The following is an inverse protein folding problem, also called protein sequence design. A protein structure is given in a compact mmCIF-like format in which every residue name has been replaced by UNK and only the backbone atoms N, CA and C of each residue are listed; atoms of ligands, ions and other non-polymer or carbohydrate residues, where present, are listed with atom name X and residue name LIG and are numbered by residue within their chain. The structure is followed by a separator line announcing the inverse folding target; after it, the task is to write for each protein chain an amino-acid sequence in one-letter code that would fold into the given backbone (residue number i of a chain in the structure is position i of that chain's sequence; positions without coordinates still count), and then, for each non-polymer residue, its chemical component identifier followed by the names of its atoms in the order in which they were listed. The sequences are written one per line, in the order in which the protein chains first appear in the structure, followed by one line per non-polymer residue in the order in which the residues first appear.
data_IF_701841976786
#
_entry.id   IF_701841976786
#
_cell.length_a   1.000
_cell.length_b   1.000
_cell.length_c   1.000
_cell.angle_alpha   90.00
_cell.angle_beta   90.00
_cell.angle_gamma   90.00
#
_symmetry.space_group_name_H-M   'P 1'
#
loop_
_entity.id
_entity.type
_entity.pdbx_description
1 polymer ?
#
# COMPACT_ATOMS: atom_id res chain seq x y z
N UNK A 1 62.19 4.20 42.83
CA UNK A 1 62.35 3.12 43.78
C UNK A 1 61.03 3.20 44.63
N UNK A 2 60.20 2.44 45.28
CA UNK A 2 59.29 2.21 45.74
C UNK A 2 58.16 2.55 44.26
N UNK A 3 56.88 1.14 44.59
CA UNK A 3 56.66 0.04 45.29
C UNK A 3 55.22 -0.14 45.03
N UNK A 4 54.47 -1.59 44.57
CA UNK A 4 53.31 -2.16 44.34
C UNK A 4 52.51 -0.94 43.81
N UNK A 5 50.99 -1.68 43.31
CA UNK A 5 50.80 -3.08 43.67
C UNK A 5 49.43 -3.27 42.50
N UNK A 6 48.97 -4.60 42.22
CA UNK A 6 48.00 -5.02 41.31
C UNK A 6 46.57 -5.28 41.41
N UNK A 7 45.84 -4.99 40.50
CA UNK A 7 44.44 -5.77 40.95
C UNK A 7 43.94 -6.43 38.84
N UNK A 8 43.42 -7.31 39.72
CA UNK A 8 42.85 -7.62 37.37
C UNK A 8 41.04 -8.05 38.11
N UNK A 9 40.61 -7.38 36.55
CA UNK A 9 39.36 -7.74 36.48
C UNK A 9 38.81 -8.04 34.82
N UNK A 10 37.82 -8.42 34.52
CA UNK A 10 37.52 -8.67 32.92
C UNK A 10 36.11 -7.83 33.24
N UNK A 11 35.73 -6.81 32.19
CA UNK A 11 34.11 -7.20 31.88
C UNK A 11 34.18 -7.07 30.12
N UNK A 12 33.07 -7.01 29.51
CA UNK A 12 32.94 -7.15 28.09
C UNK A 12 32.65 -5.96 27.95
N UNK A 13 32.78 -5.51 26.83
CA UNK A 13 32.21 -4.35 25.94
C UNK A 13 31.21 -4.60 24.93
N UNK A 14 30.02 -4.39 25.27
CA UNK A 14 28.77 -4.85 23.58
C UNK A 14 28.25 -3.30 23.41
N UNK A 15 28.26 -3.57 22.51
CA UNK A 15 28.15 -1.96 21.33
C UNK A 15 26.79 -1.49 21.80
N UNK A 16 26.70 -0.02 21.88
CA UNK A 16 25.28 0.43 22.35
C UNK A 16 24.58 0.18 20.78
N UNK A 17 22.78 0.08 21.49
CA UNK A 17 22.36 0.25 20.06
C UNK A 17 21.92 1.46 20.07
N UNK A 18 21.40 2.41 18.72
CA UNK A 18 21.06 3.62 18.10
C UNK A 18 19.51 3.85 17.84
N UNK A 19 18.78 4.59 18.77
CA UNK A 19 17.09 4.51 18.86
C UNK A 19 16.32 4.87 17.04
N UNK A 20 15.16 4.33 16.80
CA UNK A 20 14.61 5.15 16.26
C UNK A 20 14.16 6.41 15.41
N UNK A 21 13.86 6.96 14.64
CA UNK A 21 14.10 8.30 14.41
C UNK A 21 12.78 9.09 14.52
N UNK A 22 11.39 8.39 14.68
CA UNK A 22 9.86 9.02 15.79
C UNK A 22 10.42 9.28 17.29
N UNK A 23 11.53 9.34 17.65
CA UNK A 23 11.67 10.27 19.28
C UNK A 23 11.76 11.95 18.83
N UNK A 24 10.64 12.09 19.02
CA UNK A 24 11.52 13.58 19.20
C UNK A 24 12.03 14.24 20.47
N UNK A 25 13.64 14.38 20.29
CA UNK A 25 13.79 15.05 21.30
C UNK A 25 13.80 16.94 20.88
N UNK A 26 14.04 17.31 21.71
CA UNK A 26 13.80 18.93 21.50
C UNK A 26 15.08 19.32 21.34
N UNK A 27 16.15 20.06 20.23
CA UNK A 27 16.78 20.78 20.61
C UNK A 27 17.22 20.91 18.48
N UNK A 28 17.29 21.74 17.83
CA UNK A 28 17.52 22.85 16.85
C UNK A 28 17.82 21.53 15.51
N UNK A 29 17.42 21.78 14.44
CA UNK A 29 17.02 22.64 13.40
C UNK A 29 17.28 22.46 11.67
N UNK A 30 16.65 22.86 10.76
CA UNK A 30 16.33 22.62 9.45
C UNK A 30 17.17 22.63 8.74
N UNK A 31 16.87 22.44 7.32
CA UNK A 31 17.88 22.72 5.78
C UNK A 31 18.15 21.22 5.61
N UNK A 32 18.21 20.22 4.23
CA UNK A 32 17.29 20.66 3.03
C UNK A 32 17.03 19.44 1.80
N UNK A 33 16.28 20.01 0.75
CA UNK A 33 16.24 18.14 0.12
C UNK A 33 17.14 18.26 -0.98
N UNK A 34 17.33 17.49 -1.52
CA UNK A 34 16.76 17.00 -3.29
C UNK A 34 16.79 15.92 -3.88
N UNK A 35 16.19 15.08 -4.76
CA UNK A 35 15.93 14.57 -6.01
C UNK A 35 16.64 13.25 -6.29
N UNK A 36 15.33 12.03 -6.46
CA UNK A 36 14.88 12.01 -7.82
C UNK A 36 16.30 11.44 -8.91
N UNK A 37 16.09 10.60 -10.00
CA UNK A 37 15.40 10.54 -10.80
C UNK A 37 16.25 9.14 -11.50
N UNK A 38 15.52 7.88 -12.07
CA UNK A 38 14.46 7.64 -12.75
C UNK A 38 14.59 5.95 -13.84
N UNK A 39 13.72 5.92 -14.61
CA UNK A 39 13.40 4.71 -15.58
C UNK A 39 14.36 3.47 -15.53
N UNK A 40 13.65 2.60 -16.65
CA UNK A 40 12.59 2.02 -16.80
C UNK A 40 12.75 0.79 -18.24
N UNK A 41 11.42 -0.17 -17.91
CA UNK A 41 11.50 -0.97 -19.06
C UNK A 41 12.01 -1.76 -20.09
N UNK A 42 11.59 -2.95 -20.15
CA UNK A 42 10.79 -4.14 -21.00
C UNK A 42 11.66 -5.09 -21.38
N UNK A 43 11.34 -6.58 -22.15
CA UNK A 43 11.34 -7.22 -23.18
C UNK A 43 11.94 -8.55 -22.77
N UNK A 44 11.29 -9.63 -22.64
CA UNK A 44 11.63 -11.19 -23.27
C UNK A 44 12.15 -11.37 -24.57
N UNK A 45 13.37 -12.38 -24.10
CA UNK A 45 12.61 -13.62 -25.16
C UNK A 45 13.34 -14.57 -24.45
N UNK A 46 12.19 -15.70 -25.23
CA UNK A 46 13.09 -17.04 -24.49
C UNK A 46 13.54 -18.40 -26.08
N UNK A 47 14.29 -18.97 -25.59
CA UNK A 47 14.59 -20.15 -26.25
C UNK A 47 15.32 -21.46 -25.57
N UNK A 48 14.91 -22.47 -25.62
CA UNK A 48 15.45 -23.37 -24.97
C UNK A 48 16.75 -23.83 -25.23
N UNK A 49 17.83 -24.14 -24.32
CA UNK A 49 19.14 -25.01 -24.63
C UNK A 49 19.03 -25.62 -22.61
N UNK A 50 19.85 -26.75 -22.94
CA UNK A 50 19.77 -27.15 -21.36
C UNK A 50 20.84 -26.97 -20.69
N UNK A 51 20.04 -26.39 -19.68
CA UNK A 51 20.92 -26.13 -18.09
C UNK A 51 21.54 -27.43 -17.16
N UNK A 52 22.58 -27.45 -16.68
CA UNK A 52 23.13 -28.29 -15.77
C UNK A 52 21.98 -28.07 -14.21
N UNK A 53 22.08 -29.42 -13.80
CA UNK A 53 21.57 -29.65 -12.56
C UNK A 53 21.76 -28.33 -11.51
N UNK A 54 21.12 -28.19 -10.41
CA UNK A 54 21.66 -27.33 -9.79
C UNK A 54 22.76 -27.21 -9.19
N UNK A 55 23.85 -26.67 -9.31
CA UNK A 55 25.18 -26.66 -8.44
C UNK A 55 24.36 -25.38 -7.03
N UNK A 56 24.67 -25.43 -5.99
CA UNK A 56 24.38 -24.88 -5.07
C UNK A 56 25.37 -23.94 -4.84
N UNK A 57 24.59 -22.58 -5.44
CA UNK A 57 24.99 -21.51 -5.64
C UNK A 57 26.41 -21.13 -3.83
N UNK A 58 27.42 -21.08 -4.08
CA UNK A 58 28.67 -20.32 -2.92
C UNK A 58 28.00 -19.38 -2.76
N UNK A 59 27.90 -19.29 -1.05
CA UNK A 59 27.48 -18.17 -0.85
C UNK A 59 28.29 -17.26 -1.05
N UNK A 60 27.73 -16.18 -1.53
CA UNK A 60 28.84 -14.88 -1.99
C UNK A 60 29.13 -14.23 -0.37
N UNK A 61 30.66 -13.98 -0.08
CA UNK A 61 30.64 -13.58 1.35
C UNK A 61 30.11 -12.51 1.41
N UNK A 62 29.69 -11.80 2.73
CA UNK A 62 29.44 -10.50 3.39
C UNK A 62 30.13 -9.02 2.62
N UNK A 63 29.79 -8.52 1.95
CA UNK A 63 30.28 -7.41 1.83
C UNK A 63 30.39 -6.28 3.09
N UNK A 64 31.05 -6.29 4.09
CA UNK A 64 31.13 -5.72 5.43
C UNK A 64 30.39 -3.99 5.53
N UNK A 65 29.11 -3.74 5.87
CA UNK A 65 28.45 -2.61 5.48
C UNK A 65 26.89 -2.91 5.46
N UNK A 66 26.53 -4.01 4.34
CA UNK A 66 25.42 -4.72 4.50
C UNK A 66 24.76 -5.04 5.79
N UNK A 67 23.55 -4.36 5.88
CA UNK A 67 22.76 -4.96 7.23
C UNK A 67 21.31 -5.18 6.97
N UNK A 68 21.37 -6.41 6.78
CA UNK A 68 19.77 -7.08 6.97
C UNK A 68 19.44 -7.33 5.85
N UNK A 69 19.49 -8.97 5.28
CA UNK A 69 19.02 -9.26 3.87
C UNK A 69 17.45 -9.12 4.73
N UNK A 70 16.32 -8.23 4.00
CA UNK A 70 14.66 -8.26 4.21
C UNK A 70 14.21 -8.99 2.79
N UNK A 71 13.85 -10.10 4.08
CA UNK A 71 13.71 -11.11 2.79
C UNK A 71 11.66 -11.63 3.06
N UNK A 72 10.77 -10.74 2.30
CA UNK A 72 9.77 -10.36 1.78
C UNK A 72 9.31 -11.53 1.03
N UNK A 73 8.61 -12.76 1.93
CA UNK A 73 7.86 -13.95 1.42
C UNK A 73 6.47 -13.23 1.14
N UNK A 74 6.11 -13.01 -0.38
CA UNK A 74 4.37 -12.50 -0.06
C UNK A 74 3.76 -13.54 -0.39
N UNK A 75 2.95 -13.50 0.67
CA UNK A 75 1.70 -14.77 0.90
C UNK A 75 1.01 -13.75 -0.09
N UNK A 76 0.81 -13.22 -1.26
CA UNK A 76 -0.46 -13.01 -1.97
C UNK A 76 -0.23 -13.21 -3.50
N UNK A 77 -1.22 -13.58 -4.29
CA UNK A 77 -0.96 -14.04 -5.32
C UNK A 77 -0.26 -12.97 -6.57
N UNK A 78 0.49 -14.15 -7.52
CA UNK A 78 1.72 -13.25 -8.08
C UNK A 78 1.24 -12.13 -9.39
N UNK A 79 -0.35 -12.58 -9.34
CA UNK A 79 -1.11 -11.64 -10.19
C UNK A 79 -2.38 -11.45 -9.68
N UNK A 80 -3.03 -10.75 -10.29
CA UNK A 80 -4.74 -10.65 -9.72
C UNK A 80 -5.06 -10.17 -11.13
N UNK A 81 -6.72 -11.12 -11.20
CA UNK A 81 -7.18 -11.16 -12.76
C UNK A 81 -8.67 -11.18 -11.95
N UNK A 82 -9.61 -9.75 -13.26
CA UNK A 82 -10.76 -10.15 -13.12
C UNK A 82 -11.71 -11.49 -13.56
N UNK A 83 -12.37 -11.77 -12.85
CA UNK A 83 -13.34 -13.16 -13.33
C UNK A 83 -15.22 -12.28 -13.69
N UNK A 84 -15.64 -12.81 -14.42
CA UNK A 84 -17.00 -12.38 -14.28
C UNK A 84 -17.73 -14.10 -14.44
N UNK A 85 -18.85 -13.82 -13.64
CA UNK A 85 -19.65 -15.30 -13.60
C UNK A 85 -21.49 -14.91 -13.12
N UNK A 86 -22.47 -16.04 -13.68
CA UNK A 86 -23.69 -15.65 -13.28
C UNK A 86 -23.86 -15.89 -11.68
N UNK A 87 -24.74 -15.55 -11.22
CA UNK A 87 -25.10 -16.04 -9.49
C UNK A 87 -25.23 -16.97 -9.34
N UNK A 88 -25.75 -18.04 -9.97
CA UNK A 88 -25.08 -19.54 -9.61
C UNK A 88 -24.02 -19.95 -9.94
N UNK A 89 -22.88 -19.74 -10.25
CA UNK A 89 -21.55 -19.80 -10.93
C UNK A 89 -21.53 -20.36 -12.17
N UNK A 90 -22.66 -20.75 -12.75
CA UNK A 90 -22.33 -20.65 -14.50
C UNK A 90 -21.77 -19.63 -15.10
N UNK A 91 -20.95 -19.60 -16.53
CA UNK A 91 -20.58 -18.94 -17.57
C UNK A 91 -19.34 -18.02 -16.94
N UNK A 92 -18.65 -18.33 -16.12
CA UNK A 92 -17.34 -18.13 -15.56
C UNK A 92 -15.80 -17.96 -16.84
N UNK A 93 -15.97 -16.52 -16.73
CA UNK A 93 -14.66 -16.53 -17.55
C UNK A 93 -14.13 -15.28 -17.13
N UNK A 94 -12.47 -15.43 -17.92
CA UNK A 94 -11.57 -13.88 -17.45
C UNK A 94 -12.21 -12.51 -17.82
N UNK A 95 -12.26 -11.54 -17.04
CA UNK A 95 -13.20 -10.45 -17.69
C UNK A 95 -12.05 -9.32 -18.66
N UNK A 96 -11.10 -9.38 -18.31
CA UNK A 96 -10.12 -8.90 -19.76
C UNK A 96 -8.96 -9.80 -19.59
N UNK A 97 -8.25 -9.45 -21.10
CA UNK A 97 -7.54 -10.67 -21.80
C UNK A 97 -6.18 -10.52 -21.15
N UNK A 98 -5.60 -9.73 -20.97
CA UNK A 98 -4.40 -8.39 -21.09
C UNK A 98 -3.97 -8.13 -19.14
N UNK A 99 -5.13 -8.37 -18.34
CA UNK A 99 -5.01 -8.17 -16.99
C UNK A 99 -3.79 -8.28 -16.39
N UNK A 100 -3.09 -7.50 -15.35
CA UNK A 100 -1.83 -7.11 -14.83
C UNK A 100 -2.17 -7.77 -13.27
N UNK A 101 -2.68 -6.64 -13.05
CA UNK A 101 -3.03 -7.03 -11.35
C UNK A 101 -3.77 -5.65 -10.66
N UNK A 102 -5.15 -6.91 -11.15
CA UNK A 102 -6.88 -6.26 -10.58
C UNK A 102 -7.16 -6.48 -9.77
N UNK A 103 -7.80 -5.68 -8.94
CA UNK A 103 -8.76 -6.18 -7.71
C UNK A 103 -9.87 -5.23 -7.28
N UNK A 104 -10.25 -5.15 -6.01
CA UNK A 104 -11.56 -4.40 -5.71
C UNK A 104 -12.50 -3.83 -6.38
N UNK A 105 -13.26 -5.03 -7.31
CA UNK A 105 -13.97 -4.83 -8.71
C UNK A 105 -15.55 -5.02 -7.85
N UNK A 106 -15.85 -3.50 -8.51
CA UNK A 106 -17.41 -3.27 -8.24
C UNK A 106 -18.59 -3.11 -9.45
N UNK A 107 -20.17 -3.82 -9.32
CA UNK A 107 -20.58 -3.20 -10.54
C UNK A 107 -21.25 -1.94 -10.63
N UNK A 108 -21.22 -1.58 -11.69
CA UNK A 108 -22.14 -0.12 -11.85
C UNK A 108 -23.67 -0.24 -11.55
N UNK A 109 -24.40 0.73 -10.45
CA UNK A 109 -25.89 0.35 -10.56
C UNK A 109 -26.68 0.04 -12.12
N UNK A 110 -26.32 0.10 -12.83
CA UNK A 110 -27.00 -0.17 -14.31
C UNK A 110 -26.69 -1.17 -15.02
N UNK A 111 -26.02 -2.16 -13.86
CA UNK A 111 -25.20 -3.68 -14.34
C UNK A 111 -24.53 -3.25 -15.99
N UNK A 112 -24.47 -2.12 -16.37
CA UNK A 112 -23.47 -1.78 -18.04
C UNK A 112 -21.86 -2.27 -17.46
N UNK A 113 -21.35 -1.98 -16.30
CA UNK A 113 -19.91 -1.57 -16.08
C UNK A 113 -19.22 -2.44 -14.74
N UNK A 114 -18.22 -2.73 -14.97
CA UNK A 114 -17.40 -3.19 -13.62
C UNK A 114 -16.15 -2.07 -13.33
N UNK A 115 -16.09 -1.48 -12.22
CA UNK A 115 -15.42 -0.68 -12.16
C UNK A 115 -14.33 -1.14 -11.10
N UNK A 116 -13.14 -1.24 -11.15
CA UNK A 116 -11.99 -1.82 -10.30
C UNK A 116 -10.75 -0.47 -10.21
N UNK A 117 -9.60 -1.66 -9.14
CA UNK A 117 -8.44 -1.17 -9.13
C UNK A 117 -7.34 -2.05 -10.25
N UNK A 118 -6.23 -0.96 -10.32
CA UNK A 118 -4.50 -1.88 -11.37
C UNK A 118 -3.70 -1.09 -11.19
N UNK A 119 -3.20 -1.90 -11.44
CA UNK A 119 -1.39 -1.60 -11.17
C UNK A 119 -0.72 -1.19 -12.81
N UNK A 120 -1.62 -1.18 -13.61
CA UNK A 120 -1.23 -1.11 -15.12
C UNK A 120 -0.09 0.18 -15.61
N UNK A 121 -0.49 1.11 -15.26
CA UNK A 121 0.67 1.87 -15.08
C UNK A 121 1.96 2.44 -14.67
N UNK A 122 2.16 0.91 -13.39
CA UNK A 122 3.60 0.99 -12.69
C UNK A 122 3.18 0.33 -11.42
N UNK A 123 4.32 -0.41 -11.21
CA UNK A 123 4.55 -2.02 -9.55
C UNK A 123 3.90 -0.32 -8.58
N UNK A 124 2.76 -0.62 -7.55
CA UNK A 124 2.70 -0.02 -6.92
C UNK A 124 1.96 1.32 -6.57
N UNK A 125 1.77 1.99 -8.45
CA UNK A 125 1.01 2.76 -8.83
C UNK A 125 -0.18 2.60 -8.55
N UNK A 126 -1.33 2.35 -7.92
CA UNK A 126 -2.78 1.61 -8.13
C UNK A 126 -3.61 3.05 -8.47
N UNK A 127 -4.39 2.56 -9.59
CA UNK A 127 -4.89 3.69 -10.53
C UNK A 127 -7.00 2.64 -10.65
N UNK A 128 -7.48 3.79 -10.23
CA UNK A 128 -9.27 3.59 -11.48
C UNK A 128 -9.39 3.73 -12.55
N UNK A 129 -9.75 2.09 -12.74
CA UNK A 129 -10.41 1.74 -14.37
C UNK A 129 -11.86 1.64 -14.24
N UNK A 130 -12.80 1.33 -15.36
CA UNK A 130 -14.11 0.34 -15.43
C UNK A 130 -13.78 0.19 -17.07
N UNK A 131 -14.41 -1.24 -17.25
CA UNK A 131 -14.71 -1.86 -18.37
C UNK A 131 -16.03 -2.66 -18.32
N UNK A 132 -16.73 -2.58 -19.92
CA UNK A 132 -18.24 -3.23 -19.90
C UNK A 132 -17.87 -4.51 -19.29
N UNK A 133 -19.12 -5.11 -18.78
CA UNK A 133 -19.42 -6.41 -18.40
C UNK A 133 -18.92 -7.49 -19.33
N UNK A 134 -18.98 -7.62 -20.32
CA UNK A 134 -18.37 -8.18 -21.64
C UNK A 134 -17.41 -8.23 -22.15
N UNK A 135 -16.62 -7.04 -21.51
CA UNK A 135 -15.12 -6.88 -21.28
C UNK A 135 -14.51 -5.85 -22.40
N UNK A 136 -15.41 -5.13 -23.33
CA UNK A 136 -15.23 -4.21 -24.15
C UNK A 136 -14.87 -2.79 -23.38
N UNK A 137 -14.30 -1.76 -24.01
CA UNK A 137 -14.13 -1.04 -23.63
C UNK A 137 -13.78 -0.37 -21.93
N UNK A 138 -12.56 -0.59 -22.31
CA UNK A 138 -11.63 -0.68 -20.79
C UNK A 138 -11.22 1.26 -20.84
N UNK A 139 -11.71 1.68 -19.63
CA UNK A 139 -11.80 3.01 -19.54
C UNK A 139 -10.93 3.92 -18.05
N UNK A 140 -10.11 4.40 -18.22
CA UNK A 140 -9.69 4.97 -17.02
C UNK A 140 -10.24 6.53 -16.50
N UNK A 141 -10.34 5.99 -15.30
CA UNK A 141 -11.22 6.72 -14.81
C UNK A 141 -10.66 7.79 -13.71
N UNK A 142 -9.50 7.39 -13.16
CA UNK A 142 -8.70 8.33 -12.33
C UNK A 142 -7.45 7.13 -12.04
N UNK A 143 -6.41 8.08 -12.74
CA UNK A 143 -4.98 7.57 -12.41
C UNK A 143 -4.26 8.76 -12.06
N UNK A 144 -3.16 8.79 -11.60
CA UNK A 144 -2.50 10.04 -10.73
C UNK A 144 -0.73 9.46 -10.52
N UNK A 145 -0.24 10.09 -10.22
CA UNK A 145 0.90 10.09 -9.25
C UNK A 145 0.97 9.16 -7.68
N UNK A 146 -0.02 9.09 -7.83
CA UNK A 146 -0.98 8.68 -6.18
C UNK A 146 -1.55 7.09 -6.16
N UNK A 147 -2.02 6.56 -4.87
CA UNK A 147 -2.49 5.24 -4.99
C UNK A 147 -4.08 6.13 -5.10
N UNK A 148 -4.96 5.21 -6.00
CA UNK A 148 -6.04 5.10 -6.12
C UNK A 148 -6.50 3.63 -5.97
N UNK A 149 -7.53 3.16 -4.67
CA UNK A 149 -7.98 2.31 -4.63
C UNK A 149 -9.54 2.51 -4.41
N UNK A 150 -9.89 1.30 -3.83
CA UNK A 150 -11.23 0.89 -3.76
C UNK A 150 -12.85 1.70 -3.93
N UNK A 151 -13.01 2.01 -5.07
CA UNK A 151 -13.68 2.50 -5.99
C UNK A 151 -15.47 2.32 -5.76
N UNK A 152 -16.33 3.29 -5.63
CA UNK A 152 -17.69 2.03 -5.29
C UNK A 152 -18.87 3.61 -6.12
N UNK A 153 -19.63 3.22 -6.76
CA UNK A 153 -20.62 4.25 -7.90
C UNK A 153 -21.51 4.31 -6.41
N UNK A 154 -22.30 5.64 -6.83
CA UNK A 154 -23.50 6.19 -6.02
C UNK A 154 -24.86 5.29 -6.53
N UNK A 155 -26.01 5.47 -5.98
CA UNK A 155 -26.93 4.56 -6.34
C UNK A 155 -27.62 4.60 -7.54
N UNK A 156 -26.98 5.97 -8.22
CA UNK A 156 -27.99 7.03 -9.20
C UNK A 156 -26.95 6.78 -10.47
N UNK A 157 -25.51 5.95 -10.33
CA UNK A 157 -24.67 6.40 -11.01
C UNK A 157 -23.84 7.76 -11.47
N UNK A 158 -24.27 8.69 -10.70
CA UNK A 158 -23.40 10.09 -11.04
C UNK A 158 -22.80 10.63 -10.10
N UNK A 159 -21.92 9.46 -9.16
CA UNK A 159 -20.84 9.75 -8.14
C UNK A 159 -19.94 8.57 -8.19
N UNK A 160 -18.61 8.59 -7.93
CA UNK A 160 -18.02 7.60 -7.36
C UNK A 160 -17.13 8.18 -6.01
N UNK A 161 -17.33 7.44 -4.95
CA UNK A 161 -16.36 7.96 -3.94
C UNK A 161 -15.10 6.27 -4.12
N UNK A 162 -14.12 6.98 -3.32
CA UNK A 162 -13.08 5.96 -3.99
C UNK A 162 -12.08 6.49 -2.53
N UNK A 163 -10.69 5.43 -2.34
CA UNK A 163 -9.49 5.86 -1.68
C UNK A 163 -8.46 6.59 -2.44
N UNK A 164 -8.40 7.74 -2.01
CA UNK A 164 -7.07 8.42 -2.48
C UNK A 164 -5.77 8.63 -1.89
N UNK A 165 -4.58 8.65 -1.85
CA UNK A 165 -3.16 9.42 -1.49
C UNK A 165 -3.36 10.59 -1.93
N UNK A 166 -3.42 11.54 -2.75
CA UNK A 166 -3.67 12.52 -3.25
C UNK A 166 -3.65 13.72 -2.02
N UNK A 167 -2.59 15.00 -2.91
CA UNK A 167 -2.11 15.77 -2.05
C UNK A 167 -1.65 15.75 -0.49
N UNK A 168 -1.83 14.47 -0.04
CA UNK A 168 -1.40 14.43 1.60
C UNK A 168 -0.19 12.97 2.08
N UNK A 169 -0.43 11.99 0.81
CA UNK A 169 0.18 10.90 0.83
C UNK A 169 -0.63 9.90 2.16
N UNK A 170 -1.67 10.28 2.54
CA UNK A 170 -2.44 9.52 3.51
C UNK A 170 -4.11 8.93 2.69
N UNK A 171 -4.18 7.84 2.91
CA UNK A 171 -5.45 6.80 2.40
C UNK A 171 -6.94 7.87 2.86
N UNK A 172 -7.09 8.46 2.03
CA UNK A 172 -8.36 9.67 2.05
C UNK A 172 -9.96 9.10 1.68
N UNK A 173 -10.90 9.52 1.86
CA UNK A 173 -11.97 9.05 1.07
C UNK A 173 -12.38 10.79 0.30
N UNK A 174 -12.16 10.39 -1.50
CA UNK A 174 -12.80 11.30 -2.43
C UNK A 174 -13.49 11.02 -2.91
N UNK A 175 -14.27 12.17 -3.90
CA UNK A 175 -15.72 12.23 -4.33
C UNK A 175 -15.47 12.62 -5.89
N UNK A 176 -15.83 12.04 -6.60
CA UNK A 176 -15.44 12.52 -8.18
C UNK A 176 -17.09 12.05 -8.86
N UNK A 177 -17.57 13.37 -9.00
CA UNK A 177 -18.82 13.86 -10.31
C UNK A 177 -18.75 13.08 -11.65
N UNK A 178 -19.56 11.80 -12.29
CA UNK A 178 -18.83 11.25 -13.31
C UNK A 178 -19.21 11.56 -14.54
N UNK A 179 -19.99 12.86 -14.73
CA UNK A 179 -20.40 13.98 -15.71
C UNK A 179 -19.24 14.89 -16.19
N UNK A 180 -18.26 15.38 -15.17
CA UNK A 180 -17.45 16.71 -15.30
C UNK A 180 -16.25 16.21 -14.89
N UNK A 181 -16.18 15.03 -14.22
CA UNK A 181 -14.61 14.71 -13.46
C UNK A 181 -14.35 15.56 -12.30
N UNK A 182 -14.85 16.40 -11.38
CA UNK A 182 -14.56 17.20 -10.76
C UNK A 182 -14.45 15.93 -9.47
N UNK A 183 -13.16 16.31 -8.38
CA UNK A 183 -13.02 15.75 -7.66
C UNK A 183 -13.17 16.28 -6.30
N UNK A 184 -13.56 15.94 -5.72
CA UNK A 184 -12.87 16.88 -3.74
C UNK A 184 -12.95 15.32 -2.89
N UNK A 185 -11.81 16.13 -1.78
CA UNK A 185 -11.75 14.82 -0.32
C UNK A 185 -13.28 15.49 1.05
N UNK A 186 -13.28 14.47 1.37
CA UNK A 186 -14.54 14.53 2.68
C UNK A 186 -13.59 14.49 3.74
N UNK A 187 -12.62 14.00 3.86
CA UNK A 187 -11.96 13.01 4.97
C UNK A 187 -10.73 14.26 5.65
N UNK A 188 -10.31 15.07 4.63
CA UNK A 188 -9.11 15.84 5.25
C UNK A 188 -9.71 17.55 4.72
N UNK A 189 -10.97 17.28 5.30
CA UNK A 189 -11.45 18.84 5.31
C UNK A 189 -11.09 20.32 6.40
N UNK A 190 -11.01 21.61 6.56
CA UNK A 190 -11.03 22.42 7.73
C UNK A 190 -12.30 21.76 8.81
N UNK A 191 -13.03 20.62 8.83
CA UNK A 191 -14.15 20.23 9.45
C UNK A 191 -13.95 19.08 9.48
N UNK A 192 -12.94 17.91 8.73
CA UNK A 192 -13.01 16.19 9.06
C UNK A 192 -11.54 16.00 8.90
N UNK A 193 -10.87 17.18 9.21
CA UNK A 193 -8.94 16.87 9.29
C UNK A 193 -9.15 16.08 10.89
N UNK A 194 -7.78 15.17 10.81
CA UNK A 194 -7.36 14.90 11.96
C UNK A 194 -6.31 15.60 12.76
N UNK A 195 -6.40 15.14 13.74
CA UNK A 195 -5.40 15.41 14.46
C UNK A 195 -3.88 14.82 13.99
N UNK A 196 -2.74 15.44 13.49
CA UNK A 196 -1.85 15.13 12.75
C UNK A 196 -0.84 14.74 13.42
N UNK A 197 -0.65 14.23 14.47
CA UNK A 197 0.23 13.42 15.77
C UNK A 197 -0.50 12.39 15.98
N UNK A 198 -1.74 12.00 15.43
CA UNK A 198 -2.45 10.49 15.52
C UNK A 198 -2.77 9.90 14.13
N UNK A 199 -3.43 8.73 13.98
CA UNK A 199 -3.66 8.01 13.15
C UNK A 199 -4.78 8.51 12.66
N UNK A 200 -4.42 8.51 10.94
CA UNK A 200 -5.64 9.63 10.11
C UNK A 200 -6.05 8.68 8.48
N UNK A 201 -5.93 7.29 8.41
CA UNK A 201 -6.46 6.83 7.60
C UNK A 201 -7.94 6.85 7.00
N UNK A 202 -8.49 6.62 5.91
CA UNK A 202 -9.31 6.50 5.70
C UNK A 202 -9.98 5.10 4.60
N UNK A 203 -10.91 4.30 4.54
CA UNK A 203 -10.83 3.26 4.09
C UNK A 203 -11.82 2.68 3.66
N UNK A 204 -12.57 2.18 2.59
CA UNK A 204 -13.33 1.24 2.09
C UNK A 204 -14.91 1.99 2.22
N UNK A 205 -14.68 2.85 0.89
CA UNK A 205 -16.30 3.84 1.20
C UNK A 205 -17.28 2.63 0.21
N UNK A 206 -18.23 3.27 0.99
CA UNK A 206 -19.97 2.47 0.56
C UNK A 206 -20.79 3.13 1.15
N UNK A 207 -21.20 3.33 -0.28
CA UNK A 207 -22.91 4.31 -0.24
C UNK A 207 -24.31 3.79 0.34
N UNK A 208 -24.83 4.83 0.92
CA UNK A 208 -26.25 4.39 1.49
C UNK A 208 -27.39 4.12 0.08
N UNK A 209 -28.30 3.25 0.30
CA UNK A 209 -29.17 3.00 -1.39
C UNK A 209 -29.72 4.41 -1.62
N UNK A 210 -30.18 5.51 -0.62
CA UNK A 210 -30.57 6.46 -1.05
C UNK A 210 -29.43 7.16 -1.51
N UNK A 211 -28.23 7.36 -1.18
CA UNK A 211 -27.73 8.08 -2.00
C UNK A 211 -26.90 9.38 -0.79
N UNK A 212 -27.27 9.17 0.20
CA UNK A 212 -27.60 10.73 1.13
C UNK A 212 -25.53 10.41 2.08
N UNK A 213 -25.57 9.50 2.48
CA UNK A 213 -24.74 8.90 3.48
C UNK A 213 -23.31 7.93 2.32
N UNK A 214 -22.01 8.27 3.02
CA UNK A 214 -20.82 7.39 2.86
C UNK A 214 -20.69 7.00 4.09
N UNK A 215 -20.70 5.41 4.50
CA UNK A 215 -19.67 4.63 5.70
C UNK A 215 -18.82 4.06 5.10
N UNK A 216 -17.36 4.63 6.10
CA UNK A 216 -16.04 4.28 6.16
C UNK A 216 -15.17 3.39 6.50
N UNK A 217 -14.32 2.95 6.84
CA UNK A 217 -13.47 2.27 7.84
C UNK A 217 -12.63 3.64 8.19
N UNK A 218 -12.13 3.67 9.20
CA UNK A 218 -10.48 4.27 9.78
C UNK A 218 -10.11 4.37 10.86
N UNK A 219 -9.07 4.36 11.10
CA UNK A 219 -8.18 4.62 12.72
C UNK A 219 -8.24 6.21 12.81
N UNK A 220 -9.11 7.28 12.38
CA UNK A 220 -8.74 8.97 12.72
C UNK A 220 -8.47 8.97 14.15
N UNK A 221 -7.71 9.58 14.82
CA UNK A 221 -7.37 9.79 16.18
C UNK A 221 -6.78 9.04 17.28
N UNK A 222 -7.01 7.61 16.52
CA UNK A 222 -6.36 6.66 17.04
C UNK A 222 -5.15 6.76 18.01
N UNK A 223 -4.91 5.96 19.25
CA UNK A 223 -3.44 5.69 19.27
C UNK A 223 -2.37 4.51 18.55
N UNK A 224 -1.50 4.83 18.04
CA UNK A 224 -0.88 3.80 17.41
C UNK A 224 0.07 2.88 18.57
N UNK A 225 -0.28 1.88 19.30
CA UNK A 225 0.27 1.37 20.58
C UNK A 225 1.55 0.42 20.04
N UNK A 226 1.89 0.03 18.48
CA UNK A 226 2.68 -0.27 17.88
C UNK A 226 2.77 -2.26 18.13
N UNK A 227 3.80 -2.66 18.66
CA UNK A 227 3.83 -3.73 18.69
C UNK A 227 4.42 -4.31 19.99
N UNK A 228 4.98 -3.02 20.26
CA UNK A 228 5.72 -2.64 21.75
C UNK A 228 5.23 -2.83 22.82
N UNK A 229 4.13 -2.41 23.41
CA UNK A 229 3.43 -2.89 24.28
C UNK A 229 2.86 -4.18 25.24
N UNK A 230 2.86 -4.60 25.90
CA UNK A 230 2.82 -5.70 26.73
C UNK A 230 1.31 -5.96 25.99
N UNK A 231 1.12 -7.35 25.59
CA UNK A 231 -0.08 -7.84 25.79
C UNK A 231 -0.60 -8.21 26.76
N UNK A 232 -2.15 -8.58 27.26
CA UNK A 232 -2.53 -9.09 28.00
C UNK A 232 -2.05 -10.11 28.92
N UNK A 233 -1.19 -10.75 28.03
CA UNK A 233 -0.41 -11.90 28.93
C UNK A 233 1.15 -12.06 28.97
N UNK A 234 1.79 -9.93 29.18
CA UNK A 234 2.64 -9.48 29.28
C UNK A 234 3.73 -10.38 28.32
N UNK A 235 3.45 -10.50 27.30
CA UNK A 235 4.10 -10.97 25.70
C UNK A 235 4.23 -9.27 25.22
N UNK A 236 5.64 -8.90 24.60
CA UNK A 236 5.93 -7.81 23.85
C UNK A 236 5.84 -8.40 22.28
N UNK A 237 5.19 -8.05 21.25
CA UNK A 237 5.22 -8.32 19.81
C UNK A 237 6.49 -8.63 19.50
N UNK A 238 6.54 -9.34 18.60
CA UNK A 238 8.01 -10.10 17.44
C UNK A 238 9.24 -9.50 17.37
N UNK A 239 8.90 -7.80 17.59
CA UNK A 239 9.96 -7.01 17.15
C UNK A 239 10.48 -6.27 18.14
N UNK A 240 11.61 -6.88 19.01
CA UNK A 240 12.81 -6.04 19.91
C UNK A 240 13.75 -6.87 19.47
N UNK A 241 14.68 -6.02 18.51
CA UNK A 241 15.92 -6.41 18.72
C UNK A 241 16.93 -5.34 18.81
#
# INVERSE_FOLDING_TARGET
MRVFSALLALLAASPSLAGCPFGFDKRNGPEDYDRITAHANIARSLTSSSTPSPSASASRGETAGSKGVFLMNRIAPGTSKLYISNADGTDERELLSDSVYEYHASFSPDGEWVTFTTERNGDGNSDIYQVRTNGSDLEQMVATPSVEDSVVLSPNGSLAAYVSTTNNMRANIWVMDMVTGKKWNITDTPITASNASLMNGYFRPAWSPDGEWIAFSSDRNTQFSGHGEPTYLGLTGWETT
#
